data_IF_716110426990
#
_entry.id   IF_716110426990
#
_cell.length_a   1.000
_cell.length_b   1.000
_cell.length_c   1.000
_cell.angle_alpha   90.00
_cell.angle_beta   90.00
_cell.angle_gamma   90.00
#
_symmetry.space_group_name_H-M   'P 1'
#
loop_
_entity.id
_entity.type
_entity.pdbx_description
1 polymer ?
#
# COMPACT_ATOMS: atom_id res chain seq x y z
N UNK A 1 -31.97 28.25 -40.20
CA UNK A 1 -32.33 28.70 -38.81
C UNK A 1 -33.48 28.27 -38.62
N UNK A 2 -34.18 27.31 -38.95
CA UNK A 2 -35.45 26.30 -38.73
C UNK A 2 -34.97 24.97 -38.60
N UNK A 3 -34.45 24.93 -38.94
CA UNK A 3 -33.33 23.91 -39.15
C UNK A 3 -32.29 23.41 -37.77
N UNK A 4 -31.34 24.46 -36.99
CA UNK A 4 -30.95 24.73 -36.12
C UNK A 4 -31.85 24.26 -34.81
N UNK A 5 -32.78 25.08 -34.96
CA UNK A 5 -33.68 24.77 -33.74
C UNK A 5 -34.59 23.40 -33.64
N UNK A 6 -34.74 22.82 -34.36
CA UNK A 6 -35.17 22.00 -34.41
C UNK A 6 -33.76 20.54 -34.49
N UNK A 7 -33.05 20.53 -34.31
CA UNK A 7 -31.52 19.93 -34.40
C UNK A 7 -31.59 20.29 -32.64
N UNK A 8 -31.31 21.60 -32.01
CA UNK A 8 -31.54 21.48 -30.84
C UNK A 8 -32.90 21.39 -30.32
N UNK A 9 -33.87 21.21 -30.28
CA UNK A 9 -34.68 20.75 -29.61
C UNK A 9 -34.63 18.84 -29.51
N UNK A 10 -34.51 18.68 -30.51
CA UNK A 10 -33.78 16.83 -30.85
C UNK A 10 -32.97 16.66 -29.56
N UNK A 11 -32.08 17.69 -29.44
CA UNK A 11 -30.61 17.21 -29.10
C UNK A 11 -31.04 16.93 -26.93
N UNK A 12 -31.89 18.55 -26.85
CA UNK A 12 -32.38 18.39 -25.37
C UNK A 12 -32.99 17.39 -25.10
N UNK A 13 -34.12 16.80 -25.47
CA UNK A 13 -34.97 15.42 -25.85
C UNK A 13 -34.04 14.18 -25.60
N UNK A 14 -33.12 14.27 -26.47
CA UNK A 14 -32.26 13.08 -26.43
C UNK A 14 -31.18 13.22 -24.95
N UNK A 15 -31.07 14.50 -24.44
CA UNK A 15 -30.45 14.74 -23.57
C UNK A 15 -31.43 14.52 -22.05
N UNK A 16 -32.93 14.75 -21.70
CA UNK A 16 -33.60 14.55 -20.67
C UNK A 16 -33.85 13.06 -20.92
N UNK A 17 -33.98 12.30 -22.12
CA UNK A 17 -33.83 10.41 -22.14
C UNK A 17 -32.88 10.23 -21.45
N UNK A 18 -31.53 10.71 -22.02
CA UNK A 18 -30.95 10.00 -21.68
C UNK A 18 -30.36 10.31 -20.06
N UNK A 19 -30.28 10.59 -19.16
CA UNK A 19 -30.53 11.75 -18.17
C UNK A 19 -31.45 10.71 -17.33
N UNK A 20 -32.65 10.84 -17.66
CA UNK A 20 -33.68 9.24 -17.13
C UNK A 20 -33.32 8.15 -16.72
N UNK A 21 -32.81 7.53 -18.23
CA UNK A 21 -31.79 6.25 -18.07
C UNK A 21 -30.77 6.13 -17.59
N UNK A 22 -30.19 7.17 -17.27
CA UNK A 22 -28.69 6.91 -16.13
C UNK A 22 -29.00 7.13 -15.26
N UNK A 23 -30.34 8.10 -14.75
CA UNK A 23 -30.78 7.47 -13.15
C UNK A 23 -31.50 6.17 -12.80
N UNK A 24 -32.43 6.07 -14.10
CA UNK A 24 -32.89 4.37 -13.95
C UNK A 24 -31.70 3.24 -13.77
N UNK A 25 -30.65 3.23 -14.30
CA UNK A 25 -29.53 2.50 -14.62
C UNK A 25 -28.89 2.48 -13.34
N UNK A 26 -28.35 3.44 -12.58
CA UNK A 26 -27.80 3.92 -11.87
C UNK A 26 -28.73 3.33 -10.22
N UNK A 27 -30.14 3.28 -10.25
CA UNK A 27 -30.45 3.32 -9.36
C UNK A 27 -30.64 1.21 -9.36
N UNK A 28 -30.31 0.69 -10.36
CA UNK A 28 -30.13 -0.74 -10.63
C UNK A 28 -29.35 -1.30 -10.56
N UNK A 29 -27.93 -0.37 -10.72
CA UNK A 29 -26.33 -0.56 -10.52
C UNK A 29 -25.97 -0.27 -8.81
N UNK A 30 -26.99 0.71 -7.93
CA UNK A 30 -26.83 0.65 -6.80
C UNK A 30 -25.95 -0.57 -6.36
N UNK A 31 -25.33 -0.47 -5.64
CA UNK A 31 -24.72 -2.18 -4.71
C UNK A 31 -26.09 -2.94 -4.06
N UNK A 32 -26.37 -1.86 -3.27
CA UNK A 32 -27.40 -2.45 -2.24
C UNK A 32 -28.83 -3.57 -3.17
N UNK A 33 -28.80 -2.81 -4.62
CA UNK A 33 -29.67 -3.56 -5.24
C UNK A 33 -29.51 -4.87 -5.90
N UNK A 34 -28.10 -5.19 -6.48
CA UNK A 34 -27.36 -6.38 -7.04
C UNK A 34 -27.15 -7.18 -5.53
N UNK A 35 -26.43 -6.29 -4.74
CA UNK A 35 -26.23 -7.17 -3.42
C UNK A 35 -27.76 -7.97 -2.74
N UNK A 36 -28.61 -7.13 -2.92
CA UNK A 36 -30.12 -8.04 -2.49
C UNK A 36 -30.75 -9.01 -3.02
N UNK A 37 -30.34 -8.78 -4.51
CA UNK A 37 -30.73 -9.91 -5.14
C UNK A 37 -29.70 -10.70 -5.29
N UNK A 38 -28.48 -10.55 -4.85
CA UNK A 38 -26.83 -12.14 -4.72
C UNK A 38 -27.93 -12.66 -3.28
N UNK A 39 -27.98 -12.10 -2.38
CA UNK A 39 -28.36 -12.39 -1.17
C UNK A 39 -29.42 -13.51 -1.12
N UNK A 40 -30.27 -12.69 -1.96
CA UNK A 40 -31.53 -13.33 -2.23
C UNK A 40 -31.21 -14.93 -2.82
N UNK A 41 -30.45 -14.83 -4.10
CA UNK A 41 -30.23 -16.07 -4.75
C UNK A 41 -29.42 -17.25 -4.23
N UNK A 42 -28.62 -16.38 -3.17
CA UNK A 42 -27.91 -17.58 -1.97
C UNK A 42 -28.83 -17.90 -1.22
N UNK A 43 -29.75 -17.39 -0.42
CA UNK A 43 -30.79 -18.09 0.52
C UNK A 43 -31.68 -19.41 -0.10
N UNK A 44 -32.28 -19.10 -1.92
CA UNK A 44 -32.93 -20.26 -2.18
C UNK A 44 -31.87 -21.17 -3.04
N UNK A 45 -30.37 -21.07 -3.08
CA UNK A 45 -30.00 -21.74 -3.42
C UNK A 45 -29.17 -22.64 -2.02
N UNK A 46 -29.52 -22.36 -0.69
CA UNK A 46 -29.23 -22.84 0.59
C UNK A 46 -30.71 -23.60 0.57
N UNK A 47 -31.60 -22.97 0.59
CA UNK A 47 -33.37 -23.57 0.60
C UNK A 47 -33.25 -24.98 0.07
N UNK A 48 -33.09 -24.90 -1.75
CA UNK A 48 -32.96 -26.02 -2.72
C UNK A 48 -31.87 -27.29 -2.11
N UNK A 49 -30.69 -26.91 -1.57
CA UNK A 49 -29.79 -28.04 -1.53
C UNK A 49 -30.43 -28.78 0.08
N UNK A 50 -30.80 -27.43 0.80
CA UNK A 50 -31.36 -28.64 1.92
C UNK A 50 -32.91 -29.45 1.73
N UNK A 51 -33.52 -29.23 0.98
CA UNK A 51 -34.65 -29.32 0.19
C UNK A 51 -33.82 -30.79 -0.56
N UNK A 52 -33.05 -30.66 -1.18
CA UNK A 52 -32.31 -31.76 -2.05
C UNK A 52 -32.05 -32.78 -0.75
N UNK A 53 -31.34 -32.36 -0.20
CA UNK A 53 -30.82 -33.42 1.00
C UNK A 53 -32.31 -34.24 1.91
N UNK A 54 -33.02 -33.21 2.44
CA UNK A 54 -34.28 -34.14 3.30
C UNK A 54 -35.07 -35.15 1.86
N UNK A 55 -34.78 -34.80 0.43
CA UNK A 55 -35.46 -36.27 -0.49
C UNK A 55 -34.60 -36.76 -0.38
N UNK A 56 -33.01 -36.96 -0.65
CA UNK A 56 -31.80 -37.91 -0.63
C UNK A 56 -32.01 -39.03 1.25
N UNK A 57 -32.10 -38.12 2.25
CA UNK A 57 -32.63 -38.89 3.02
C UNK A 57 -33.93 -39.80 3.32
N UNK A 58 -34.92 -38.61 2.48
CA UNK A 58 -36.56 -39.73 2.68
C UNK A 58 -35.91 -40.76 2.06
N UNK A 59 -35.99 -40.86 0.41
CA UNK A 59 -35.84 -41.87 -0.28
C UNK A 59 -34.48 -43.29 0.44
N UNK A 60 -33.59 -42.86 0.80
CA UNK A 60 -32.71 -43.58 1.52
C UNK A 60 -33.47 -44.30 2.56
N UNK A 61 -34.14 -43.68 3.89
CA UNK A 61 -35.02 -44.09 4.27
C UNK A 61 -36.11 -45.10 4.14
N UNK A 62 -36.96 -44.63 3.20
CA UNK A 62 -37.85 -45.69 2.48
C UNK A 62 -36.90 -47.06 1.70
N UNK A 63 -36.05 -46.44 1.10
CA UNK A 63 -35.41 -47.77 0.49
C UNK A 63 -34.85 -48.71 1.33
N UNK A 64 -34.40 -48.28 2.49
CA UNK A 64 -34.10 -49.19 3.65
C UNK A 64 -35.52 -50.22 4.26
N UNK A 65 -36.28 -48.69 4.48
CA UNK A 65 -37.61 -49.78 4.82
C UNK A 65 -38.08 -50.74 3.86
N UNK A 66 -38.36 -50.71 2.67
CA UNK A 66 -38.77 -51.65 1.77
C UNK A 66 -37.51 -52.99 1.54
N UNK A 67 -36.41 -52.07 2.27
CA UNK A 67 -35.57 -53.86 2.60
C UNK A 67 -35.28 -54.35 3.54
N UNK A 68 -36.04 -53.64 4.65
CA UNK A 68 -35.98 -54.46 5.83
C UNK A 68 -37.12 -54.97 5.87
N UNK A 69 -38.17 -54.78 4.79
CA UNK A 69 -39.46 -55.73 4.53
C UNK A 69 -39.09 -56.90 3.92
N UNK A 70 -38.89 -56.61 2.77
CA UNK A 70 -38.32 -57.72 1.89
C UNK A 70 -37.12 -59.08 2.77
N UNK A 71 -36.36 -58.38 3.62
CA UNK A 71 -35.77 -59.91 4.50
C UNK A 71 -36.56 -59.88 5.27
N UNK A 72 -37.45 -59.78 5.86
CA UNK A 72 -38.38 -59.83 6.62
C UNK A 72 -39.44 -61.07 6.25
N UNK A 73 -39.94 -60.79 5.03
CA UNK A 73 -40.36 -61.82 4.30
C UNK A 73 -39.48 -63.19 4.00
N UNK A 74 -37.96 -62.46 3.85
CA UNK A 74 -37.50 -63.65 3.31
C UNK A 74 -37.23 -64.41 4.59
N UNK A 75 -37.23 -64.06 5.61
CA UNK A 75 -36.89 -64.79 7.13
C UNK A 75 -38.01 -65.55 7.70
N UNK A 76 -39.17 -64.87 7.15
CA UNK A 76 -40.53 -65.46 7.29
C UNK A 76 -41.01 -66.68 6.77
N UNK A 77 -40.33 -66.84 5.42
CA UNK A 77 -40.54 -67.51 4.52
C UNK A 77 -39.91 -69.33 4.66
N UNK A 78 -38.35 -68.40 5.27
CA UNK A 78 -37.61 -69.59 5.86
C UNK A 78 -37.49 -70.51 7.36
N UNK A 79 -38.97 -70.17 8.11
CA UNK A 79 -39.15 -70.77 9.47
C UNK A 79 -40.05 -71.74 8.97
N UNK A 80 -40.20 -73.27 9.56
CA UNK A 80 -40.97 -73.91 9.53
C UNK A 80 -42.12 -74.26 11.07
N UNK A 81 -43.09 -73.83 11.19
CA UNK A 81 -43.74 -74.00 12.49
C UNK A 81 -44.99 -73.62 12.19
N UNK A 82 -46.75 -73.66 13.27
CA UNK A 82 -47.24 -74.10 13.14
C UNK A 82 -49.21 -73.50 12.59
N UNK A 83 -49.70 -73.78 12.45
CA UNK A 83 -50.55 -73.61 11.24
C UNK A 83 -51.47 -72.34 12.02
N UNK A 84 -51.01 -71.13 13.02
CA UNK A 84 -52.37 -70.36 13.07
C UNK A 84 -51.25 -68.94 12.84
N UNK A 85 -50.25 -69.20 13.03
CA UNK A 85 -48.78 -68.23 12.93
C UNK A 85 -48.63 -67.88 11.26
N UNK A 86 -48.93 -68.90 10.49
CA UNK A 86 -48.52 -68.75 9.30
C UNK A 86 -49.49 -68.18 8.22
N UNK A 87 -50.95 -68.02 9.05
CA UNK A 87 -51.75 -67.53 8.83
C UNK A 87 -52.21 -65.79 8.64
N UNK A 88 -51.65 -65.60 10.37
CA UNK A 88 -51.30 -64.29 10.03
C UNK A 88 -50.08 -63.04 9.67
N UNK A 89 -48.90 -63.87 9.29
CA UNK A 89 -47.69 -63.81 8.19
C UNK A 89 -48.41 -63.66 6.92
N UNK A 90 -48.65 -64.81 6.62
CA UNK A 90 -49.16 -64.31 5.29
C UNK A 90 -50.57 -63.19 5.03
N UNK A 91 -51.18 -62.81 6.27
CA UNK A 91 -51.77 -61.79 6.20
C UNK A 91 -50.83 -60.19 6.08
N UNK A 92 -50.38 -60.04 7.10
CA UNK A 92 -49.07 -59.43 6.97
C UNK A 92 -48.14 -58.74 5.55
N UNK A 93 -47.53 -60.33 4.66
CA UNK A 93 -47.48 -60.13 3.70
C UNK A 93 -48.12 -59.83 2.80
N UNK A 94 -49.28 -59.89 2.64
CA UNK A 94 -50.25 -59.73 1.91
C UNK A 94 -50.50 -58.08 1.85
N UNK A 95 -50.45 -57.33 2.75
CA UNK A 95 -50.81 -56.41 3.36
C UNK A 95 -49.60 -55.22 3.11
N UNK A 96 -48.38 -55.85 2.83
CA UNK A 96 -47.17 -55.26 2.73
C UNK A 96 -46.71 -55.34 1.10
N UNK A 97 -47.39 -56.40 0.45
CA UNK A 97 -47.24 -56.09 -0.95
C UNK A 97 -47.97 -55.40 -1.50
N UNK A 98 -49.43 -54.99 -0.92
CA UNK A 98 -50.52 -53.86 -1.21
C UNK A 98 -49.63 -53.07 -0.76
N UNK A 99 -49.17 -52.68 0.05
CA UNK A 99 -48.54 -51.26 0.49
C UNK A 99 -47.36 -51.03 -0.49
N UNK A 100 -46.39 -52.29 -1.27
CA UNK A 100 -45.71 -51.69 -2.06
C UNK A 100 -46.02 -51.65 -3.56
N UNK A 101 -47.24 -51.91 -3.71
CA UNK A 101 -48.10 -51.89 -4.74
C UNK A 101 -48.25 -50.56 -5.19
N UNK A 102 -48.85 -49.88 -3.90
CA UNK A 102 -48.92 -48.44 -3.97
C UNK A 102 -48.21 -47.56 -3.51
N UNK A 103 -47.12 -47.51 -3.41
CA UNK A 103 -45.71 -46.91 -3.59
C UNK A 103 -45.10 -47.29 -4.95
N UNK A 104 -45.22 -48.25 -5.33
CA UNK A 104 -44.64 -48.51 -7.06
C UNK A 104 -45.76 -47.81 -8.03
N UNK A 105 -46.98 -47.76 -7.50
CA UNK A 105 -48.12 -46.81 -8.28
C UNK A 105 -48.04 -45.03 -7.73
N UNK A 106 -47.35 -44.75 -7.06
CA UNK A 106 -47.43 -43.76 -6.59
C UNK A 106 -46.17 -43.06 -7.29
N UNK A 107 -45.07 -43.89 -7.44
CA UNK A 107 -43.21 -44.13 -8.59
C UNK A 107 -43.43 -43.32 -9.53
N UNK A 108 -44.52 -44.86 -10.15
CA UNK A 108 -45.01 -44.28 -11.47
C UNK A 108 -45.48 -43.05 -11.91
N UNK A 109 -46.65 -42.77 -11.32
CA UNK A 109 -47.05 -41.62 -11.20
C UNK A 109 -46.32 -40.20 -11.28
N UNK A 110 -45.73 -40.21 -10.34
CA UNK A 110 -44.11 -39.20 -10.29
C UNK A 110 -43.44 -39.09 -11.09
N UNK A 111 -42.96 -40.49 -11.96
CA UNK A 111 -41.86 -40.17 -13.17
C UNK A 111 -43.33 -40.00 -14.51
N UNK A 112 -44.34 -40.14 -14.36
CA UNK A 112 -44.96 -39.64 -15.65
C UNK A 112 -45.41 -38.54 -15.29
N UNK A 113 -45.65 -37.45 -14.21
CA UNK A 113 -45.74 -36.14 -14.15
C UNK A 113 -44.46 -35.45 -14.28
N UNK A 114 -43.23 -35.81 -14.29
CA UNK A 114 -42.09 -35.28 -14.60
C UNK A 114 -41.84 -35.55 -16.22
N UNK A 115 -42.05 -36.48 -16.68
CA UNK A 115 -41.98 -36.76 -18.07
C UNK A 115 -42.83 -35.79 -18.83
N UNK A 116 -43.69 -35.37 -18.31
CA UNK A 116 -44.95 -34.49 -18.88
C UNK A 116 -44.30 -32.87 -18.46
N UNK A 117 -43.05 -33.00 -17.35
CA UNK A 117 -43.07 -31.40 -17.13
C UNK A 117 -41.81 -31.22 -17.95
N UNK A 118 -41.18 -32.25 -18.61
CA UNK A 118 -39.99 -31.75 -18.88
C UNK A 118 -40.26 -31.61 -20.32
N UNK A 119 -41.19 -32.64 -20.86
CA UNK A 119 -42.08 -32.35 -22.27
C UNK A 119 -42.90 -31.36 -22.30
N UNK A 120 -43.13 -30.54 -21.67
CA UNK A 120 -43.81 -29.43 -21.64
C UNK A 120 -43.20 -28.50 -22.25
N UNK A 121 -44.26 -27.97 -23.42
CA UNK A 121 -43.91 -27.30 -24.70
C UNK A 121 -43.60 -25.61 -23.83
N UNK A 122 -43.99 -25.61 -22.41
CA UNK A 122 -43.82 -24.27 -21.90
C UNK A 122 -42.25 -24.17 -21.79
N UNK A 123 -41.76 -25.26 -20.64
CA UNK A 123 -40.48 -25.11 -19.81
C UNK A 123 -39.43 -25.12 -21.62
N UNK A 124 -39.69 -25.50 -22.74
CA UNK A 124 -38.94 -25.04 -24.09
C UNK A 124 -39.38 -23.84 -24.83
N UNK A 125 -40.52 -23.31 -24.11
CA UNK A 125 -40.81 -21.84 -24.71
C UNK A 125 -40.26 -21.11 -23.73
N UNK A 126 -40.22 -21.27 -22.59
CA UNK A 126 -39.53 -20.32 -21.37
C UNK A 126 -37.93 -20.46 -21.76
N UNK A 127 -37.11 -21.73 -21.90
CA UNK A 127 -35.73 -21.57 -22.27
C UNK A 127 -35.48 -20.97 -23.71
N UNK A 128 -36.26 -20.87 -24.79
CA UNK A 128 -36.27 -20.06 -25.94
C UNK A 128 -36.55 -18.62 -25.33
N UNK A 129 -36.94 -18.63 -24.94
CA UNK A 129 -37.63 -17.08 -24.19
C UNK A 129 -36.37 -16.43 -23.58
N UNK A 130 -35.85 -16.83 -22.50
CA UNK A 130 -34.25 -16.92 -22.13
C UNK A 130 -33.37 -16.68 -22.73
N UNK A 131 -33.04 -17.37 -24.01
CA UNK A 131 -31.70 -17.36 -24.72
C UNK A 131 -32.11 -16.18 -25.17
N UNK A 132 -33.44 -16.07 -25.69
CA UNK A 132 -33.55 -14.68 -26.90
C UNK A 132 -33.63 -13.10 -25.80
N UNK A 133 -34.12 -13.69 -24.81
CA UNK A 133 -33.82 -12.33 -24.10
C UNK A 133 -32.01 -12.14 -23.81
N UNK A 134 -31.44 -12.79 -23.09
CA UNK A 134 -29.77 -13.03 -23.04
C UNK A 134 -29.47 -12.33 -24.84
N UNK A 135 -29.33 -12.83 -25.90
CA UNK A 135 -29.09 -12.47 -27.38
C UNK A 135 -29.53 -11.32 -27.44
N UNK A 136 -30.68 -10.42 -26.72
CA UNK A 136 -31.35 -9.64 -27.00
C UNK A 136 -30.45 -8.01 -25.87
N UNK A 137 -29.95 -8.80 -24.92
CA UNK A 137 -29.29 -8.48 -23.73
C UNK A 137 -27.60 -8.29 -24.01
N UNK A 138 -27.01 -8.93 -24.75
CA UNK A 138 -25.47 -8.95 -25.53
C UNK A 138 -25.24 -8.36 -26.41
N UNK A 139 -26.49 -8.24 -26.87
CA UNK A 139 -26.60 -7.19 -28.42
C UNK A 139 -27.36 -5.86 -28.57
N UNK A 140 -28.30 -5.57 -27.22
CA UNK A 140 -28.33 -4.37 -26.84
C UNK A 140 -27.14 -3.23 -27.36
N UNK A 141 -27.23 -2.33 -28.07
CA UNK A 141 -26.80 -1.31 -28.44
C UNK A 141 -25.95 -0.18 -27.66
N UNK A 142 -26.68 -0.38 -26.17
CA UNK A 142 -25.73 0.31 -24.90
C UNK A 142 -24.41 -1.04 -24.78
N UNK A 143 -24.89 -2.28 -24.37
CA UNK A 143 -23.87 -2.82 -24.60
C UNK A 143 -22.38 -2.86 -25.32
N UNK A 144 -22.87 -2.66 -26.76
CA UNK A 144 -22.37 -2.61 -27.25
C UNK A 144 -21.23 -1.11 -27.81
N UNK A 145 -22.24 0.18 -27.10
CA UNK A 145 -21.75 1.26 -27.21
C UNK A 145 -20.68 1.55 -25.75
N UNK A 146 -21.11 0.70 -25.09
CA UNK A 146 -20.08 1.14 -23.79
C UNK A 146 -18.80 0.09 -23.41
N UNK A 147 -18.57 -1.11 -24.95
CA UNK A 147 -17.86 -2.09 -24.99
C UNK A 147 -16.54 -0.80 -25.76
N UNK A 148 -17.02 0.23 -26.79
CA UNK A 148 -16.11 0.49 -27.32
C UNK A 148 -15.84 1.69 -26.79
N UNK A 149 -16.20 2.21 -26.00
CA UNK A 149 -16.21 3.15 -24.63
C UNK A 149 -15.02 2.65 -23.94
N UNK A 150 -15.21 1.53 -23.30
CA UNK A 150 -14.07 1.01 -22.60
C UNK A 150 -13.02 0.72 -23.30
N UNK A 151 -12.79 0.00 -24.79
CA UNK A 151 -12.01 -0.14 -25.93
C UNK A 151 -10.90 1.06 -25.60
N UNK A 152 -11.79 2.18 -25.70
CA UNK A 152 -11.47 3.92 -25.98
C UNK A 152 -10.57 4.69 -24.66
N UNK A 153 -11.30 3.69 -23.35
CA UNK A 153 -10.71 4.41 -22.32
C UNK A 153 -9.10 3.65 -22.08
N UNK A 154 -9.18 2.48 -22.11
CA UNK A 154 -8.02 1.24 -21.97
C UNK A 154 -6.72 1.83 -22.10
N UNK A 155 -6.43 2.51 -23.22
CA UNK A 155 -5.14 2.95 -23.51
C UNK A 155 -5.21 4.45 -23.00
N UNK A 156 -5.71 5.27 -22.47
CA UNK A 156 -5.84 6.51 -21.51
C UNK A 156 -5.25 5.90 -20.06
N UNK A 157 -5.99 5.29 -19.86
CA UNK A 157 -6.04 4.70 -18.29
C UNK A 157 -4.13 3.87 -18.37
N UNK A 158 -3.96 2.98 -19.36
CA UNK A 158 -2.74 2.85 -18.94
C UNK A 158 -1.82 3.86 -20.09
N UNK A 159 -2.19 5.26 -20.56
CA UNK A 159 -1.29 6.41 -20.49
C UNK A 159 -1.45 6.79 -19.00
N UNK A 160 -2.11 7.13 -18.16
CA UNK A 160 -2.36 7.97 -17.11
C UNK A 160 -1.14 7.04 -15.97
N UNK A 161 -0.99 5.78 -15.81
CA UNK A 161 -0.46 5.02 -15.09
C UNK A 161 1.39 4.88 -15.62
N UNK A 162 1.18 5.17 -16.87
CA UNK A 162 3.18 5.54 -17.27
C UNK A 162 3.21 7.01 -16.88
N UNK A 163 2.66 7.65 -16.82
CA UNK A 163 2.79 9.38 -16.46
C UNK A 163 2.99 9.68 -15.10
N UNK A 164 2.07 8.74 -14.39
CA UNK A 164 2.31 8.53 -12.89
C UNK A 164 3.45 8.26 -12.27
N UNK A 165 3.93 6.89 -12.96
CA UNK A 165 5.01 6.38 -12.72
C UNK A 165 6.41 7.42 -13.18
N UNK A 166 6.66 8.12 -14.09
CA UNK A 166 7.60 8.84 -14.97
C UNK A 166 7.58 9.82 -13.73
N UNK A 167 6.28 10.86 -13.29
CA UNK A 167 6.20 11.83 -12.28
C UNK A 167 6.92 11.32 -10.62
N UNK A 168 6.34 9.91 -10.02
CA UNK A 168 7.14 9.44 -9.32
C UNK A 168 8.69 9.08 -9.25
N UNK A 169 9.15 8.93 -10.69
CA UNK A 169 10.66 8.92 -11.02
C UNK A 169 11.22 10.20 -11.11
N UNK A 170 10.56 11.40 -11.29
CA UNK A 170 11.16 12.78 -11.82
C UNK A 170 11.12 13.21 -10.34
N UNK A 171 10.16 12.68 -9.36
CA UNK A 171 10.19 13.24 -7.91
C UNK A 171 11.23 13.26 -7.31
N UNK A 172 11.78 11.67 -7.58
CA UNK A 172 12.79 10.98 -6.60
C UNK A 172 14.29 11.48 -7.34
N UNK A 173 14.27 12.05 -8.45
CA UNK A 173 15.14 13.22 -9.11
C UNK A 173 15.22 14.17 -8.52
N UNK A 174 14.51 15.14 -8.58
CA UNK A 174 14.23 16.30 -8.29
C UNK A 174 14.94 16.22 -6.37
N UNK A 175 14.31 15.01 -5.12
CA UNK A 175 15.36 15.25 -4.17
C UNK A 175 16.23 14.67 -4.14
N UNK A 176 16.82 14.05 -5.09
CA UNK A 176 18.17 14.12 -4.94
C UNK A 176 18.79 15.07 -5.43
N UNK A 177 18.54 15.97 -6.38
CA UNK A 177 19.31 17.14 -6.88
C UNK A 177 19.19 18.30 -5.48
N UNK A 178 18.04 18.18 -4.70
CA UNK A 178 17.91 19.23 -3.57
C UNK A 178 19.31 18.95 -2.78
N UNK A 179 19.50 17.68 -2.28
CA UNK A 179 20.46 16.61 -1.57
C UNK A 179 21.46 16.99 -2.22
N UNK A 180 21.80 17.25 -3.13
CA UNK A 180 23.26 17.63 -3.99
C UNK A 180 23.71 19.27 -4.06
N UNK A 181 22.40 19.74 -3.32
CA UNK A 181 22.72 21.58 -3.22
C UNK A 181 23.00 21.48 -1.91
N UNK A 182 22.30 20.51 -0.65
CA UNK A 182 22.62 20.83 0.32
C UNK A 182 23.93 20.18 1.04
N UNK A 183 24.63 19.13 0.10
CA UNK A 183 25.98 19.10 0.13
C UNK A 183 26.52 19.96 -0.58
N UNK A 184 26.48 20.08 -1.44
CA UNK A 184 27.45 21.53 -2.45
C UNK A 184 27.73 22.75 -0.94
N UNK A 185 25.90 23.09 -0.52
CA UNK A 185 26.45 24.10 0.69
C UNK A 185 27.06 23.82 1.71
N UNK A 186 26.87 22.57 2.34
CA UNK A 186 27.72 22.38 3.53
C UNK A 186 29.35 21.92 3.09
N UNK A 187 29.87 21.78 1.92
CA UNK A 187 31.18 21.29 1.12
C UNK A 187 31.81 22.78 0.83
N UNK A 188 30.95 24.05 0.79
CA UNK A 188 31.55 25.08 0.43
C UNK A 188 31.74 25.98 2.09
N UNK A 189 30.84 25.64 3.20
CA UNK A 189 30.66 26.00 4.35
C UNK A 189 32.36 25.39 4.57
N UNK A 190 32.46 23.77 4.72
CA UNK A 190 33.83 23.27 5.44
C UNK A 190 35.09 24.25 4.56
N UNK A 191 34.87 24.46 3.21
CA UNK A 191 35.79 25.13 2.37
C UNK A 191 36.39 26.26 2.66
N UNK A 192 35.54 26.82 3.42
CA UNK A 192 35.26 28.21 4.00
C UNK A 192 36.14 28.71 4.91
N UNK A 193 35.65 27.31 6.39
CA UNK A 193 35.93 27.29 7.43
C UNK A 193 37.73 26.60 7.29
N UNK A 194 37.87 25.99 6.82
CA UNK A 194 39.77 25.41 6.09
C UNK A 194 40.50 26.39 5.65
N UNK A 195 39.91 27.61 4.89
CA UNK A 195 40.62 28.68 4.37
C UNK A 195 40.88 29.57 5.40
N UNK A 196 39.75 30.02 6.67
CA UNK A 196 39.87 30.42 7.93
C UNK A 196 40.91 30.10 8.29
N UNK A 197 41.24 28.97 9.07
CA UNK A 197 41.66 28.35 9.70
C UNK A 197 42.86 28.40 9.08
N UNK A 198 43.28 27.80 7.84
CA UNK A 198 44.63 28.30 7.39
C UNK A 198 45.11 29.34 7.43
N UNK A 199 44.52 30.15 7.36
CA UNK A 199 44.65 31.94 7.95
C UNK A 199 45.21 32.18 8.87
N UNK A 200 44.44 31.78 9.68
CA UNK A 200 44.58 32.01 11.17
C UNK A 200 46.31 31.39 11.93
N UNK A 201 46.43 30.02 10.83
CA UNK A 201 47.59 28.96 11.38
C UNK A 201 48.88 29.41 10.67
N UNK A 202 48.39 30.27 9.60
CA UNK A 202 49.40 31.09 8.77
C UNK A 202 50.08 32.49 10.08
N UNK A 203 48.87 33.05 10.35
CA UNK A 203 49.46 34.53 11.23
C UNK A 203 49.70 34.26 12.61
N UNK A 204 50.02 32.81 13.45
CA UNK A 204 50.07 31.96 14.43
C UNK A 204 51.62 31.94 14.14
N UNK A 205 52.25 31.29 13.11
CA UNK A 205 53.45 31.17 12.54
C UNK A 205 54.13 32.38 12.53
N UNK A 206 53.40 33.33 11.88
CA UNK A 206 54.65 34.30 11.49
C UNK A 206 54.41 35.36 13.06
N UNK A 207 53.81 35.34 13.74
CA UNK A 207 53.88 35.46 15.46
C UNK A 207 55.17 35.05 16.22
N UNK A 208 55.01 33.68 16.01
CA UNK A 208 55.98 32.52 16.55
C UNK A 208 57.09 32.67 16.16
N UNK A 209 57.29 33.03 14.68
CA UNK A 209 58.76 34.06 14.13
C UNK A 209 59.19 34.91 14.60
N UNK A 210 58.50 36.16 14.97
CA UNK A 210 58.13 37.45 15.45
C UNK A 210 59.03 37.27 16.79
N UNK A 211 58.48 36.63 17.60
CA UNK A 211 58.87 36.19 18.95
C UNK A 211 60.21 35.30 18.68
N UNK A 212 61.01 34.53 18.45
CA UNK A 212 61.85 33.75 18.15
C UNK A 212 62.93 34.74 17.90
N UNK A 213 62.28 35.83 16.76
CA UNK A 213 63.73 36.86 16.48
C UNK A 213 64.04 37.88 17.51
N UNK A 214 62.70 38.46 18.34
CA UNK A 214 62.95 38.91 19.06
C UNK A 214 63.37 38.75 19.99
N UNK A 215 63.28 37.36 20.82
CA UNK A 215 64.23 37.05 21.54
C UNK A 215 66.00 36.19 21.57
N UNK A 216 65.85 36.24 20.04
CA UNK A 216 67.20 36.17 19.55
C UNK A 216 68.19 37.60 19.97
N UNK A 217 67.25 38.53 19.54
CA UNK A 217 67.90 40.07 19.56
C UNK A 217 67.95 40.53 20.86
N UNK A 218 67.39 40.01 21.85
CA UNK A 218 67.24 40.07 23.42
C UNK A 218 69.09 39.13 24.20
N UNK A 219 68.66 37.84 23.46
CA UNK A 219 69.84 37.40 23.88
C UNK A 219 71.32 37.91 23.37
N UNK A 220 71.36 38.51 22.41
CA UNK A 220 72.48 39.29 21.75
C UNK A 220 72.85 40.34 23.01
N UNK A 221 71.76 40.89 22.83
CA UNK A 221 71.72 42.21 23.41
C UNK A 221 72.19 42.09 25.47
N UNK A 222 71.55 41.43 25.39
CA UNK A 222 72.01 40.63 27.25
C UNK A 222 73.82 40.06 27.11
N UNK A 223 73.96 39.15 26.10
CA UNK A 223 75.61 38.70 25.78
C UNK A 223 76.57 40.21 25.79
N UNK A 224 76.07 40.89 24.78
CA UNK A 224 76.96 42.29 24.38
C UNK A 224 76.98 42.96 25.98
N UNK A 225 76.25 43.13 26.71
CA UNK A 225 75.80 43.55 28.24
C UNK A 225 76.90 43.11 28.88
N UNK A 226 76.63 41.84 28.84
CA UNK A 226 77.86 40.84 30.31
C UNK A 226 79.28 41.09 29.72
N UNK A 227 79.62 41.04 28.32
CA UNK A 227 80.97 41.44 27.68
C UNK A 227 81.02 42.54 28.27
N UNK A 228 80.64 43.72 27.72
CA UNK A 228 80.76 45.19 28.56
C UNK A 228 80.85 45.33 29.63
N UNK A 229 80.17 44.53 30.41
CA UNK A 229 80.09 44.80 32.15
C UNK A 229 81.70 44.18 32.99
N UNK A 230 82.00 42.60 32.39
CA UNK A 230 82.88 42.13 32.58
C UNK A 230 84.55 43.03 32.28
N UNK A 231 84.50 43.89 31.29
CA UNK A 231 85.57 45.02 30.98
C UNK A 231 85.37 46.22 31.72
N UNK A 232 84.36 46.27 32.39
CA UNK A 232 84.14 47.29 33.79
C UNK A 232 83.73 48.44 33.33
N UNK A 233 83.13 48.80 32.42
CA UNK A 233 82.86 49.92 31.36
C UNK A 233 80.82 49.81 30.66
N UNK A 234 80.04 49.37 31.27
CA UNK A 234 78.63 49.48 30.86
C UNK A 234 78.53 50.98 30.22
N UNK A 235 78.46 51.04 28.75
CA UNK A 235 77.98 51.94 28.68
C UNK A 235 76.25 52.27 28.67
N UNK A 236 76.14 53.21 28.61
CA UNK A 236 74.35 53.81 28.71
C UNK A 236 73.69 53.49 27.56
N UNK A 237 74.41 53.90 26.06
CA UNK A 237 73.46 53.12 25.13
C UNK A 237 73.59 51.44 25.24
N UNK A 238 74.12 50.44 25.67
CA UNK A 238 73.89 49.63 25.39
C UNK A 238 73.01 48.73 26.78
N UNK A 239 72.79 49.45 27.18
CA UNK A 239 72.08 49.36 28.25
C UNK A 239 70.34 49.56 27.89
N UNK A 240 70.39 51.00 27.01
CA UNK A 240 69.48 51.18 26.44
C UNK A 240 68.85 50.55 25.37
N UNK A 241 69.76 49.41 24.56
CA UNK A 241 69.45 49.08 23.62
C UNK A 241 68.74 47.31 24.23
N UNK A 242 68.89 46.91 25.06
CA UNK A 242 68.77 45.90 26.06
C UNK A 242 67.81 46.21 26.37
N UNK A 243 67.24 46.87 26.95
CA UNK A 243 65.59 47.40 27.51
C UNK A 243 65.07 47.83 26.70
N UNK A 244 65.14 47.93 25.15
CA UNK A 244 64.17 47.97 23.88
C UNK A 244 64.23 46.77 24.22
N UNK A 245 65.20 45.84 23.80
CA UNK A 245 64.91 44.50 23.10
C UNK A 245 64.28 43.60 24.07
N UNK A 246 64.06 43.89 25.49
CA UNK A 246 63.49 43.43 26.22
C UNK A 246 61.87 43.43 26.39
N UNK A 247 62.02 44.78 26.16
CA UNK A 247 60.48 45.50 25.24
C UNK A 247 60.19 44.96 24.83
N UNK A 248 60.36 44.47 23.40
CA UNK A 248 60.14 43.98 22.11
C UNK A 248 59.91 42.52 22.38
N UNK A 249 60.41 42.01 22.81
CA UNK A 249 60.71 40.46 23.24
C UNK A 249 59.33 40.28 24.17
N UNK A 250 59.12 41.03 25.40
CA UNK A 250 57.81 40.86 26.13
C UNK A 250 56.80 41.42 25.29
N UNK A 251 57.08 42.21 24.36
CA UNK A 251 55.49 42.78 23.59
C UNK A 251 55.62 41.40 22.77
N UNK A 252 56.46 40.36 21.67
CA UNK A 252 56.06 39.97 20.98
C UNK A 252 55.59 38.65 21.77
N UNK A 253 55.83 38.06 23.11
CA UNK A 253 55.58 37.04 23.76
C UNK A 253 54.10 37.32 23.96
N UNK A 254 53.46 38.56 24.38
CA UNK A 254 52.42 38.58 24.67
C UNK A 254 51.04 38.84 23.58
N UNK A 255 51.79 39.13 22.17
CA UNK A 255 51.27 38.94 20.76
C UNK A 255 50.99 37.85 19.96
N UNK A 256 52.04 36.63 20.68
CA UNK A 256 51.78 35.30 20.51
C UNK A 256 50.74 34.80 21.12
N UNK A 257 50.55 34.88 22.57
CA UNK A 257 49.92 34.40 23.51
C UNK A 257 48.45 34.96 23.63
N UNK A 258 48.33 36.33 22.68
CA UNK A 258 47.11 36.57 22.38
C UNK A 258 46.46 36.05 21.09
N UNK A 259 47.27 35.69 19.74
CA UNK A 259 47.21 35.30 18.53
C UNK A 259 46.52 33.61 18.94
N UNK A 260 47.40 32.91 19.98
CA UNK A 260 47.26 31.29 20.59
C UNK A 260 45.58 31.47 21.13
N UNK A 261 45.49 32.04 21.86
CA UNK A 261 44.30 32.51 22.47
C UNK A 261 43.08 33.05 21.62
N UNK A 262 42.95 33.68 20.97
CA UNK A 262 41.88 33.86 19.84
C UNK A 262 42.18 32.17 18.99
N UNK A 263 43.09 31.87 18.44
CA UNK A 263 43.33 30.72 17.40
C UNK A 263 42.22 29.65 18.38
N UNK A 264 42.56 29.48 19.71
CA UNK A 264 41.49 28.46 20.42
C UNK A 264 40.50 28.46 20.41
N UNK A 265 40.07 30.01 20.79
CA UNK A 265 38.53 30.27 20.68
C UNK A 265 38.08 30.39 19.43
N UNK A 266 38.37 30.86 17.97
CA UNK A 266 38.00 30.34 16.92
C UNK A 266 37.55 29.13 16.97
N UNK A 267 38.36 27.92 17.45
CA UNK A 267 38.10 26.24 17.20
C UNK A 267 37.19 26.21 18.39
N UNK A 268 36.73 26.37 19.39
CA UNK A 268 36.12 26.00 19.92
C UNK A 268 34.57 26.40 20.19
N UNK A 269 34.13 28.10 19.36
CA UNK A 269 33.05 28.56 19.24
C UNK A 269 32.36 27.64 18.38
N UNK A 270 32.52 27.39 17.41
CA UNK A 270 31.54 26.21 16.62
C UNK A 270 31.42 25.10 17.14
N UNK A 271 32.23 24.65 18.30
CA UNK A 271 32.03 23.35 19.30
C UNK A 271 30.89 23.41 20.12
N UNK A 272 30.81 24.59 20.61
CA UNK A 272 29.98 25.35 21.32
C UNK A 272 28.97 25.59 21.11
N UNK A 273 28.64 26.18 20.05
CA UNK A 273 27.61 26.88 19.62
C UNK A 273 26.46 25.08 18.72
N UNK A 274 27.52 24.00 18.44
CA UNK A 274 26.84 22.53 18.16
C UNK A 274 26.09 22.19 19.50
N UNK A 275 27.02 21.86 20.87
CA UNK A 275 26.45 21.49 21.63
C UNK A 275 25.44 22.43 22.47
N UNK A 276 24.99 23.71 21.77
CA UNK A 276 23.97 24.48 22.57
C UNK A 276 22.98 24.10 21.87
N UNK A 277 23.07 23.62 20.27
CA UNK A 277 21.66 22.77 19.49
C UNK A 277 21.47 21.95 20.29
N UNK A 278 22.28 21.05 20.18
CA UNK A 278 22.09 19.76 20.53
C UNK A 278 21.25 19.64 22.20
N UNK A 279 21.65 20.59 23.11
CA UNK A 279 20.94 20.78 24.03
C UNK A 279 19.45 21.03 24.13
N UNK A 280 19.01 22.36 23.03
CA UNK A 280 17.93 22.64 22.90
C UNK A 280 16.45 22.34 22.08
N UNK A 281 17.16 20.72 21.63
CA UNK A 281 16.14 19.89 20.93
C UNK A 281 15.29 18.52 21.93
N UNK A 282 15.96 18.67 23.06
CA UNK A 282 15.52 17.83 23.77
C UNK A 282 14.50 18.37 24.76
N UNK A 283 14.00 19.54 24.39
CA UNK A 283 12.75 20.50 25.38
C UNK A 283 11.49 20.25 24.67
#
# INVERSE_FOLDING_TARGET
>A
MSQIEELQRRIMAAMERIGTGVELLGNAARPDGEEGLRVALEEERLANAQLEERLKALKERHDQEVDAMRADLETLRGQPAPGNETDQLRAQLAEATARLATVEAARADLAEAKAALENSSEVDELKAEIESLREASSNSEETASLRLEIERLTPIATRAGTLEEELVKLRAEMVDSERLGDLNAELEMLRAERTSHGAAMSRLDDDLQRMRKANEELRHAVDELRAAAEDGMPDAALLNRATVAELEATRAAQATDAAEARAVLARLEPLLTQANLAEGEVE
#
